data_IF_267643190253
#
_entry.id   IF_267643190253
#
_cell.length_a   1.000
_cell.length_b   1.000
_cell.length_c   1.000
_cell.angle_alpha   90.00
_cell.angle_beta   90.00
_cell.angle_gamma   90.00
#
_symmetry.space_group_name_H-M   'P 1'
#
loop_
_entity.id
_entity.type
_entity.pdbx_description
1 polymer ?
#
# COMPACT_ATOMS: atom_id res chain seq x y z
N UNK A 1 -28.46 -3.97 9.14
CA UNK A 1 -26.63 -3.76 9.63
C UNK A 1 -26.52 -5.13 8.84
N UNK A 2 -25.96 -4.75 7.56
CA UNK A 2 -25.05 -5.85 6.79
C UNK A 2 -24.18 -6.58 7.40
N UNK A 3 -23.84 -7.50 8.37
CA UNK A 3 -23.34 -9.04 8.39
C UNK A 3 -22.06 -8.44 8.13
N UNK A 4 -21.02 -7.53 8.65
CA UNK A 4 -19.46 -7.83 9.16
C UNK A 4 -18.86 -9.26 8.62
N UNK A 5 -18.52 -9.25 7.44
CA UNK A 5 -17.77 -10.83 7.36
C UNK A 5 -16.84 -10.55 8.39
N UNK A 6 -16.51 -11.12 9.61
CA UNK A 6 -15.71 -11.23 10.55
C UNK A 6 -14.10 -11.81 9.83
N UNK A 7 -14.72 -12.82 9.14
CA UNK A 7 -13.69 -13.35 8.50
C UNK A 7 -12.58 -12.32 7.43
N UNK A 8 -13.48 -11.38 7.04
CA UNK A 8 -12.79 -10.30 5.92
C UNK A 8 -12.00 -9.33 6.74
N UNK A 9 -12.76 -9.37 8.40
CA UNK A 9 -11.97 -8.21 9.15
C UNK A 9 -10.33 -8.64 9.26
N UNK A 10 -10.75 -10.16 10.00
CA UNK A 10 -9.20 -11.01 10.24
C UNK A 10 -8.49 -10.88 9.12
N UNK A 11 -8.94 -11.33 7.82
CA UNK A 11 -7.88 -11.28 6.84
C UNK A 11 -7.23 -10.06 6.45
N UNK A 12 -7.96 -8.93 6.33
CA UNK A 12 -7.22 -7.98 6.46
C UNK A 12 -6.49 -7.68 7.60
N UNK A 13 -6.77 -7.79 9.10
CA UNK A 13 -5.57 -8.12 10.00
C UNK A 13 -4.58 -8.68 10.05
N UNK A 14 -4.49 -9.91 9.55
CA UNK A 14 -3.47 -10.78 8.92
C UNK A 14 -2.68 -10.08 7.95
N UNK A 15 -3.04 -9.90 6.67
CA UNK A 15 -2.84 -9.14 5.46
C UNK A 15 -1.84 -8.12 6.08
N UNK A 16 -2.51 -6.96 6.87
CA UNK A 16 -1.64 -6.20 7.06
C UNK A 16 -0.17 -6.13 7.99
N UNK A 17 -0.49 -7.58 8.90
CA UNK A 17 0.90 -8.15 10.23
C UNK A 17 1.72 -8.42 8.50
N UNK A 18 1.44 -9.24 7.76
CA UNK A 18 2.55 -9.97 6.95
C UNK A 18 2.82 -8.57 6.12
N UNK A 19 2.35 -7.77 5.67
CA UNK A 19 3.16 -6.25 5.08
C UNK A 19 4.01 -5.97 5.57
N UNK A 20 3.67 -5.60 7.09
CA UNK A 20 4.78 -5.06 7.92
C UNK A 20 5.93 -5.98 7.79
N UNK A 21 5.60 -7.03 7.86
CA UNK A 21 6.73 -8.22 8.20
C UNK A 21 7.75 -7.82 6.93
N UNK A 22 6.98 -7.97 5.64
CA UNK A 22 7.74 -7.70 4.70
C UNK A 22 8.80 -6.20 4.70
N UNK A 23 7.95 -5.71 5.14
CA UNK A 23 8.78 -4.30 4.95
C UNK A 23 9.68 -4.14 6.30
N UNK A 24 9.84 -5.19 7.37
CA UNK A 24 10.72 -4.88 8.19
C UNK A 24 11.69 -5.90 7.73
N UNK A 25 11.75 -7.00 7.12
CA UNK A 25 12.53 -7.82 6.40
C UNK A 25 13.34 -7.01 5.53
N UNK A 26 12.42 -6.55 4.47
CA UNK A 26 13.68 -5.94 3.59
C UNK A 26 14.47 -4.65 4.20
N UNK A 27 14.09 -3.66 5.36
CA UNK A 27 14.76 -2.93 6.11
C UNK A 27 16.12 -3.62 6.72
N UNK A 28 15.66 -4.85 7.29
CA UNK A 28 16.80 -5.55 7.86
C UNK A 28 17.78 -5.68 6.58
N UNK A 29 17.41 -6.65 5.41
CA UNK A 29 18.51 -6.76 4.47
C UNK A 29 18.74 -5.87 3.71
N UNK A 30 18.41 -4.49 3.77
CA UNK A 30 18.84 -2.99 3.14
C UNK A 30 19.80 -2.67 4.41
N UNK A 31 19.54 -2.61 5.23
CA UNK A 31 20.95 -2.20 6.35
C UNK A 31 22.07 -2.64 6.74
N UNK A 32 21.79 -4.10 5.85
CA UNK A 32 22.75 -5.38 6.72
C UNK A 32 23.57 -5.74 5.36
N UNK A 33 23.62 -5.02 4.30
CA UNK A 33 24.06 -5.44 2.72
C UNK A 33 25.47 -5.75 2.86
N UNK A 34 26.50 -5.60 4.07
CA UNK A 34 27.43 -5.82 4.22
C UNK A 34 27.96 -7.09 4.98
N UNK A 35 26.61 -7.78 5.15
CA UNK A 35 27.11 -9.30 5.89
C UNK A 35 26.91 -10.23 4.52
N UNK A 36 28.50 -10.42 4.24
CA UNK A 36 28.53 -11.44 4.21
C UNK A 36 28.46 -13.06 4.50
N UNK A 37 27.38 -14.04 3.34
CA UNK A 37 26.96 -15.38 3.80
C UNK A 37 25.92 -16.05 3.74
N UNK A 38 25.52 -17.22 3.98
CA UNK A 38 24.48 -17.78 3.38
C UNK A 38 23.14 -17.49 4.80
N UNK A 39 23.19 -16.35 5.60
CA UNK A 39 22.19 -15.49 6.16
C UNK A 39 21.32 -14.90 5.53
N UNK A 40 22.22 -14.13 4.56
CA UNK A 40 21.21 -13.36 3.59
C UNK A 40 20.18 -14.12 2.17
N UNK A 41 20.84 -15.18 2.13
CA UNK A 41 20.28 -16.00 1.25
C UNK A 41 18.96 -16.37 2.03
N UNK A 42 19.32 -17.10 2.99
CA UNK A 42 17.56 -17.40 3.87
C UNK A 42 16.64 -16.09 3.78
N UNK A 43 17.10 -15.06 4.34
CA UNK A 43 16.44 -13.41 4.08
C UNK A 43 15.47 -13.66 3.21
N UNK A 44 16.58 -13.75 2.38
CA UNK A 44 15.66 -13.78 0.84
C UNK A 44 14.96 -14.62 0.34
N UNK A 45 14.58 -15.69 0.89
CA UNK A 45 13.59 -17.04 0.66
C UNK A 45 13.10 -16.63 1.56
N UNK A 46 12.75 -16.14 2.99
CA UNK A 46 11.84 -15.85 3.58
C UNK A 46 11.04 -14.58 3.45
N UNK A 47 11.86 -13.71 2.87
CA UNK A 47 11.13 -12.05 2.47
C UNK A 47 10.32 -12.45 1.06
N UNK A 48 10.56 -13.22 0.26
CA UNK A 48 10.14 -13.79 -1.00
C UNK A 48 8.64 -14.79 -0.63
N UNK A 49 8.51 -15.29 0.58
CA UNK A 49 7.51 -16.23 1.05
C UNK A 49 6.55 -15.60 1.34
N UNK A 50 7.02 -14.02 2.02
CA UNK A 50 5.92 -13.30 3.10
C UNK A 50 5.18 -12.10 1.92
N UNK A 51 6.38 -11.87 1.02
CA UNK A 51 6.18 -10.61 -0.12
C UNK A 51 4.53 -10.25 -0.75
N UNK A 52 4.12 -12.01 -0.80
CA UNK A 52 2.18 -11.70 -1.61
C UNK A 52 1.44 -10.53 -0.78
N UNK A 53 1.97 -10.36 0.79
CA UNK A 53 1.05 -9.56 1.52
C UNK A 53 0.30 -8.47 0.59
N UNK A 54 1.13 -7.58 0.06
CA UNK A 54 0.50 -6.29 -0.54
C UNK A 54 -0.25 -6.52 -1.57
N UNK A 55 -0.20 -7.56 -2.70
CA UNK A 55 -0.86 -7.71 -3.75
C UNK A 55 -2.54 -8.51 -3.10
N UNK A 56 -2.28 -9.39 -1.83
CA UNK A 56 -3.34 -9.70 -1.17
C UNK A 56 -4.68 -8.82 -0.87
N UNK A 57 -3.53 -7.60 -0.31
CA UNK A 57 -4.24 -6.51 0.20
C UNK A 57 -4.94 -5.97 -0.99
N UNK A 58 -4.30 -5.25 -1.79
CA UNK A 58 -4.91 -4.68 -3.01
C UNK A 58 -6.44 -5.84 -3.63
N UNK A 59 -5.80 -6.69 -3.76
CA UNK A 59 -6.79 -7.55 -4.34
C UNK A 59 -8.47 -7.82 -3.13
N UNK A 60 -7.83 -7.68 -1.93
CA UNK A 60 -8.98 -7.85 -0.88
C UNK A 60 -9.78 -6.48 -0.84
N UNK A 61 -8.94 -5.24 -1.20
CA UNK A 61 -9.69 -3.97 -1.21
C UNK A 61 -10.39 -3.74 -1.94
N UNK A 62 -10.19 -4.41 -3.87
CA UNK A 62 -11.01 -4.52 -4.62
C UNK A 62 -12.80 -5.54 -4.39
N UNK A 63 -12.29 -6.56 -4.07
CA UNK A 63 -13.22 -7.22 -3.99
C UNK A 63 -14.46 -6.91 -2.69
N UNK A 64 -13.88 -6.29 -1.25
CA UNK A 64 -14.61 -5.47 -0.87
C UNK A 64 -15.67 -4.24 -1.35
N UNK A 65 -14.71 -3.59 -2.26
CA UNK A 65 -15.69 -2.43 -2.59
C UNK A 65 -16.68 -2.78 -3.89
N UNK A 66 -16.54 -4.02 -4.60
CA UNK A 66 -17.47 -4.81 -5.76
C UNK A 66 -18.68 -5.30 -4.69
N UNK A 67 -18.23 -6.10 -4.17
CA UNK A 67 -19.25 -6.76 -3.02
C UNK A 67 -20.13 -5.31 -2.08
N UNK A 68 -19.95 -4.28 -2.21
CA UNK A 68 -20.69 -3.58 -1.23
C UNK A 68 -21.29 -1.95 -2.41
N UNK A 69 -20.78 -2.53 -3.71
CA UNK A 69 -21.04 -1.49 -4.44
C UNK A 69 -22.20 -2.02 -5.26
N UNK A 70 -23.87 -1.89 -5.38
CA UNK A 70 -24.41 -2.14 -6.91
C UNK A 70 -24.59 -1.22 -7.73
N UNK A 71 -24.19 0.00 -7.59
CA UNK A 71 -23.90 1.32 -8.27
C UNK A 71 -22.81 2.72 -7.28
N UNK A 72 -22.61 2.71 -8.46
CA UNK A 72 -21.02 3.51 -8.58
C UNK A 72 -21.64 5.27 -8.23
N UNK A 73 -21.69 5.81 -7.56
CA UNK A 73 -22.05 7.45 -6.93
C UNK A 73 -21.03 7.97 -7.07
N UNK A 74 -20.91 9.45 -7.85
CA UNK A 74 -19.53 10.11 -7.58
C UNK A 74 -19.02 10.31 -6.33
N UNK A 75 -19.86 9.57 -5.21
CA UNK A 75 -19.29 9.98 -3.85
C UNK A 75 -17.91 8.97 -3.67
N UNK A 76 -18.00 7.92 -4.18
CA UNK A 76 -17.34 6.56 -4.28
C UNK A 76 -15.58 6.93 -4.49
N UNK A 77 -15.33 7.65 -5.47
CA UNK A 77 -13.75 8.38 -5.32
C UNK A 77 -13.46 9.11 -4.39
N UNK A 78 -14.20 9.85 -4.44
CA UNK A 78 -14.18 11.41 -3.44
C UNK A 78 -13.98 11.20 -2.22
N UNK A 79 -14.78 10.23 -1.15
CA UNK A 79 -14.73 9.30 -0.37
C UNK A 79 -13.37 8.56 0.24
N UNK A 80 -12.70 7.91 -1.05
CA UNK A 80 -11.09 7.55 -1.33
C UNK A 80 -10.32 8.59 -0.90
N UNK A 81 -10.20 9.54 -1.85
CA UNK A 81 -9.70 10.36 -1.36
C UNK A 81 -9.20 10.51 0.05
N UNK A 82 -10.45 11.11 0.18
CA UNK A 82 -10.39 12.20 1.54
C UNK A 82 -10.09 10.89 2.94
N UNK A 83 -10.64 9.28 2.55
CA UNK A 83 -9.53 8.36 3.69
C UNK A 83 -8.55 7.68 3.36
N UNK A 84 -8.21 7.57 2.30
CA UNK A 84 -7.10 6.95 2.10
C UNK A 84 -5.94 7.92 1.41
N UNK A 85 -6.10 8.59 0.57
CA UNK A 85 -5.40 9.28 -0.10
C UNK A 85 -4.71 10.49 0.96
N UNK A 86 -5.28 11.27 1.44
CA UNK A 86 -4.95 12.20 2.57
C UNK A 86 -4.55 11.37 3.90
N UNK A 87 -4.56 10.74 4.27
CA UNK A 87 -3.46 10.22 5.34
C UNK A 87 -2.39 9.55 4.89
N UNK A 88 -2.16 9.38 3.52
CA UNK A 88 -1.12 8.36 2.69
C UNK A 88 -0.20 9.95 2.43
N UNK A 89 -0.58 11.06 1.88
CA UNK A 89 -0.05 12.51 1.68
C UNK A 89 0.33 13.08 2.86
N UNK A 90 -0.54 13.04 4.05
CA UNK A 90 0.38 13.39 5.18
C UNK A 90 1.30 12.59 5.57
N UNK A 91 1.21 11.00 5.62
CA UNK A 91 2.33 10.49 5.97
C UNK A 91 3.97 10.56 4.97
N UNK A 92 3.25 10.90 3.96
CA UNK A 92 4.74 10.56 2.97
C UNK A 92 5.03 12.37 3.39
N UNK A 93 4.62 13.54 4.01
CA UNK A 93 4.91 14.51 3.67
C UNK A 93 6.03 14.34 5.20
N UNK A 94 6.08 13.62 6.08
CA UNK A 94 6.73 13.36 7.43
C UNK A 94 7.61 12.49 7.08
N UNK A 95 7.67 11.39 6.00
CA UNK A 95 8.62 10.56 5.42
C UNK A 95 9.62 11.07 4.93
N UNK A 96 8.80 12.45 3.53
CA UNK A 96 10.19 12.90 3.19
C UNK A 96 10.94 13.70 3.59
N UNK A 97 10.16 14.15 4.36
CA UNK A 97 10.99 15.11 5.54
C UNK A 97 11.94 14.83 6.49
N UNK A 98 11.67 13.28 7.07
CA UNK A 98 13.14 12.74 7.69
C UNK A 98 14.14 12.86 6.97
N UNK A 99 13.68 12.01 5.53
CA UNK A 99 14.58 11.39 4.56
C UNK A 99 16.04 12.73 4.22
N UNK A 100 15.00 13.63 3.87
CA UNK A 100 15.52 14.95 3.40
C UNK A 100 16.89 15.49 4.43
N UNK A 101 16.13 15.27 5.60
CA UNK A 101 17.45 15.62 6.55
C UNK A 101 18.42 14.18 6.81
N UNK A 102 18.02 13.11 6.88
CA UNK A 102 19.38 12.09 6.32
C UNK A 102 20.17 11.88 5.45
N UNK A 103 19.55 12.38 4.36
CA UNK A 103 20.32 12.56 3.17
C UNK A 103 20.65 13.48 2.34
N UNK A 104 20.55 14.84 3.54
CA UNK A 104 21.22 15.98 3.43
C UNK A 104 20.50 16.82 1.33
N UNK A 105 19.50 15.94 1.39
CA UNK A 105 18.65 16.56 0.35
C UNK A 105 17.75 17.09 -0.29
N UNK A 106 17.36 17.76 -0.82
CA UNK A 106 16.02 18.53 -1.51
C UNK A 106 14.53 17.79 -0.55
N UNK A 107 14.07 18.46 -0.13
CA UNK A 107 12.61 17.76 0.37
C UNK A 107 11.71 17.62 -0.73
N UNK A 108 11.78 18.47 -1.65
CA UNK A 108 10.96 18.43 -3.17
C UNK A 108 10.96 17.35 -3.58
N UNK A 109 12.82 16.87 -3.90
CA UNK A 109 13.06 15.78 -4.57
C UNK A 109 12.09 14.53 -4.15
N UNK A 110 12.74 14.30 -2.17
CA UNK A 110 12.49 13.56 -1.78
C UNK A 110 11.00 13.21 -1.70
N UNK A 111 10.34 14.20 -1.71
CA UNK A 111 8.61 14.14 -1.96
C UNK A 111 8.37 13.66 -3.05
N UNK A 112 8.77 14.10 -4.37
CA UNK A 112 8.36 13.36 -5.37
C UNK A 112 8.77 11.94 -5.64
N UNK A 113 9.61 11.75 -5.40
CA UNK A 113 10.64 10.41 -5.46
C UNK A 113 9.40 9.07 -4.47
N UNK A 114 9.52 9.67 -2.95
CA UNK A 114 8.68 8.66 -2.30
C UNK A 114 7.41 8.83 -2.63
N UNK A 115 6.63 10.02 -2.40
CA UNK A 115 5.15 10.16 -2.35
C UNK A 115 4.65 9.94 -3.62
N UNK A 116 5.22 10.38 -5.02
CA UNK A 116 4.35 10.33 -6.41
C UNK A 116 5.46 9.71 -6.80
N UNK A 117 6.21 8.74 -7.05
CA UNK A 117 7.18 7.83 -7.67
C UNK A 117 6.73 6.58 -7.10
N UNK A 118 6.48 6.53 -5.58
CA UNK A 118 6.37 5.24 -4.64
C UNK A 118 7.26 4.57 -4.53
N UNK A 119 8.76 5.38 -4.15
CA UNK A 119 10.46 4.75 -3.73
C UNK A 119 9.93 4.58 -2.48
N UNK A 120 8.53 4.48 -1.55
CA UNK A 120 8.82 3.99 -0.03
C UNK A 120 7.43 2.87 0.27
N UNK A 121 7.58 2.13 1.34
CA UNK A 121 6.87 1.51 1.87
C UNK A 121 5.27 1.76 1.73
N UNK A 122 4.98 3.09 1.59
CA UNK A 122 3.97 3.14 1.16
C UNK A 122 2.80 3.45 0.33
N UNK A 123 4.12 2.95 -0.71
CA UNK A 123 3.40 2.92 -2.66
C UNK A 123 2.61 2.51 -3.01
N UNK A 124 1.49 1.07 -1.74
CA UNK A 124 0.87 0.35 -2.14
C UNK A 124 -0.49 1.02 -1.97
N UNK A 125 -0.73 2.18 -1.60
CA UNK A 125 -1.57 3.04 -1.85
C UNK A 125 -1.83 3.93 -2.82
N UNK A 126 -0.94 4.43 -3.59
CA UNK A 126 -0.96 4.64 -5.08
C UNK A 126 -1.75 3.76 -6.28
N UNK A 127 -1.18 2.00 -5.48
CA UNK A 127 -1.38 1.19 -6.67
C UNK A 127 -3.01 1.36 -6.37
N UNK A 128 -3.65 1.03 -4.96
CA UNK A 128 -5.01 0.96 -4.88
C UNK A 128 -5.96 1.90 -5.52
N UNK A 129 -5.09 3.16 -5.44
CA UNK A 129 -6.29 4.21 -5.63
C UNK A 129 -5.89 4.03 -7.23
N UNK A 130 -5.15 3.73 -8.10
CA UNK A 130 -5.21 3.10 -9.51
C UNK A 130 -6.12 2.38 -10.18
N UNK A 131 -6.23 1.24 -9.22
CA UNK A 131 -7.45 0.50 -9.01
C UNK A 131 -8.80 1.01 -8.87
N UNK A 132 -9.13 1.93 -7.95
CA UNK A 132 -10.48 2.76 -7.41
C UNK A 132 -10.63 3.12 -8.84
N UNK A 133 -9.78 3.95 -9.73
CA UNK A 133 -10.15 4.58 -10.86
C UNK A 133 -10.40 4.24 -11.59
N UNK A 134 -9.83 2.75 -12.02
CA UNK A 134 -10.30 1.60 -13.25
C UNK A 134 -11.62 1.12 -12.53
N UNK A 135 -11.86 0.79 -11.10
CA UNK A 135 -12.99 0.14 -11.06
C UNK A 135 -14.45 1.17 -11.39
N UNK A 136 -14.00 2.19 -10.82
CA UNK A 136 -15.24 3.56 -11.27
C UNK A 136 -14.86 4.01 -13.12
N UNK A 137 -13.94 3.78 -13.32
CA UNK A 137 -14.17 3.72 -15.18
C UNK A 137 -15.38 2.34 -15.61
N UNK A 138 -14.87 1.26 -15.51
CA UNK A 138 -15.61 0.25 -15.64
C UNK A 138 -16.88 0.20 -15.21
N UNK A 139 -17.29 0.55 -14.11
CA UNK A 139 -18.75 0.39 -13.97
C UNK A 139 -19.54 1.72 -14.69
N UNK A 140 -19.00 2.69 -14.82
CA UNK A 140 -18.92 3.46 -15.86
C UNK A 140 -19.56 3.15 -17.16
N UNK A 141 -18.59 2.25 -17.83
CA UNK A 141 -19.05 1.89 -19.43
C UNK A 141 -20.16 1.27 -19.18
N UNK A 142 -20.31 -0.11 -18.34
CA UNK A 142 -20.57 -0.92 -17.76
C UNK A 142 -22.47 -0.56 -17.38
N UNK A 143 -22.93 0.77 -17.11
CA UNK A 143 -23.91 1.27 -16.51
C UNK A 143 -24.30 2.19 -18.20
N UNK A 144 -24.16 2.19 -18.72
CA UNK A 144 -24.06 3.65 -20.01
C UNK A 144 -24.58 2.69 -21.43
#
# INVERSE_FOLDING_TARGET
>A
MKKIRLELVYLRAIICAIIIITHLLTQITLKHENMEGGSLVLQFYIRNIVIFGTPCFIILSQLLTTLNYQKVTYRYLTTRVKYILIPYILMGLFYSYSESLLTDSSFNKQFIENVLLGQWYGYFIVVIMQFFILSYIIFKINYN
#
